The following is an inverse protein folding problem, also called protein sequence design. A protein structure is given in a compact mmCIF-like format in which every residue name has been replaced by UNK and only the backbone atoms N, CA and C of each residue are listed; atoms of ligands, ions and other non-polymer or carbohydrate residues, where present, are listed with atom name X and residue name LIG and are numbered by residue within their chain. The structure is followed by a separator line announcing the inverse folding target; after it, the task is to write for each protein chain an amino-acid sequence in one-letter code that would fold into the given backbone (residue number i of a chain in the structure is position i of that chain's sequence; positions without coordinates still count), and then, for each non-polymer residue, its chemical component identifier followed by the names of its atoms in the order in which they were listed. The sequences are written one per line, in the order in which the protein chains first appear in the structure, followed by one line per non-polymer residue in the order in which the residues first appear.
data_IF_812413170093
#
_entry.id   IF_812413170093
#
_cell.length_a   1.000
_cell.length_b   1.000
_cell.length_c   1.000
_cell.angle_alpha   90.00
_cell.angle_beta   90.00
_cell.angle_gamma   90.00
#
_symmetry.space_group_name_H-M   'P 1'
#
loop_
_entity.id
_entity.type
_entity.pdbx_description
1 polymer ?
#
# COMPACT_ATOMS: atom_id res chain seq x y z
N UNK A 1 -17.88 -14.06 -2.30
CA UNK A 1 -18.05 -12.90 -2.54
C UNK A 1 -16.37 -12.75 -2.83
N UNK A 2 -16.39 -11.23 -4.41
CA UNK A 2 -14.71 -11.46 -4.25
C UNK A 2 -14.58 -9.65 -4.87
N UNK A 3 -13.54 -9.07 -4.40
CA UNK A 3 -12.90 -7.32 -5.25
C UNK A 3 -12.18 -7.52 -6.52
N UNK A 4 -12.14 -6.39 -6.67
CA UNK A 4 -11.31 -5.91 -7.76
C UNK A 4 -10.97 -4.82 -7.74
N UNK A 5 -9.88 -4.39 -7.11
CA UNK A 5 -9.29 -3.08 -6.81
C UNK A 5 -8.17 -2.52 -7.82
N UNK A 6 -8.29 -1.32 -7.91
CA UNK A 6 -7.28 -0.97 -9.48
C UNK A 6 -5.79 -0.26 -8.69
N UNK A 7 -5.32 -0.50 -9.30
CA UNK A 7 -3.59 -0.30 -8.80
C UNK A 7 -4.09 1.62 -7.89
N UNK A 8 -2.96 1.52 -7.20
CA UNK A 8 -2.90 2.76 -6.43
C UNK A 8 -4.21 3.57 -5.62
N UNK A 9 -5.15 1.93 -5.19
CA UNK A 9 -6.02 2.05 -4.80
C UNK A 9 -6.12 1.04 -2.93
N UNK A 10 -6.60 1.56 -2.39
CA UNK A 10 -6.68 0.66 -1.07
C UNK A 10 -8.65 0.70 -0.75
N UNK A 11 -8.97 -0.59 -0.59
CA UNK A 11 -10.43 -0.96 -0.15
C UNK A 11 -10.98 -1.03 1.19
N UNK A 12 -11.67 0.26 1.85
CA UNK A 12 -11.59 -0.60 3.76
C UNK A 12 -13.12 -1.48 3.24
N UNK A 13 -13.56 -2.04 3.80
CA UNK A 13 -14.89 -2.48 4.00
C UNK A 13 -14.88 -2.77 5.09
N UNK A 14 -16.22 -2.46 5.40
CA UNK A 14 -17.03 -2.79 6.88
C UNK A 14 -18.36 -3.21 6.76
N UNK A 15 -18.23 -4.45 7.97
CA UNK A 15 -19.22 -5.52 8.76
C UNK A 15 -20.63 -4.73 8.84
N UNK A 16 -20.92 -3.38 8.75
CA UNK A 16 -22.35 -2.87 8.79
C UNK A 16 -22.67 -1.65 8.07
N UNK A 17 -23.74 -1.24 7.59
CA UNK A 17 -23.85 -0.27 6.72
C UNK A 17 -23.48 1.31 6.79
N UNK A 18 -23.25 1.95 5.72
CA UNK A 18 -22.93 3.13 6.42
C UNK A 18 -21.50 3.33 6.90
N UNK A 19 -20.69 2.64 7.12
CA UNK A 19 -19.30 2.41 7.24
C UNK A 19 -19.04 2.30 8.74
N UNK A 20 -20.11 1.70 9.30
CA UNK A 20 -20.06 1.06 11.14
C UNK A 20 -19.38 -0.14 11.16
N UNK A 21 -19.19 -0.45 12.53
CA UNK A 21 -18.79 -1.82 13.21
C UNK A 21 -17.12 -2.28 12.32
N UNK A 22 -16.64 -3.05 12.50
CA UNK A 22 -15.59 -3.74 12.33
C UNK A 22 -15.13 -3.50 11.04
N UNK A 23 -13.78 -2.95 10.77
CA UNK A 23 -13.47 -2.65 9.38
C UNK A 23 -12.37 -3.30 8.75
N UNK A 24 -11.82 -3.67 7.93
CA UNK A 24 -10.44 -4.29 6.84
C UNK A 24 -10.18 -3.70 5.66
N UNK A 25 -8.81 -3.28 5.87
CA UNK A 25 -8.25 -2.51 4.67
C UNK A 25 -7.44 -3.42 3.83
N UNK A 26 -8.18 -3.39 2.27
CA UNK A 26 -7.76 -4.40 1.51
C UNK A 26 -6.93 -3.55 0.40
N UNK A 27 -5.62 -4.13 0.12
CA UNK A 27 -4.52 -2.90 -0.98
C UNK A 27 -3.93 -3.84 -2.49
N UNK A 28 -5.05 -4.58 -2.14
CA UNK A 28 -4.91 -5.72 -3.24
C UNK A 28 -6.46 -6.78 -3.71
N UNK A 29 -6.62 -6.78 -4.88
CA UNK A 29 -7.60 -7.74 -5.41
C UNK A 29 -7.58 -8.85 -4.83
N UNK A 30 -8.77 -9.58 -4.84
CA UNK A 30 -8.79 -10.98 -4.14
C UNK A 30 -10.35 -11.92 -5.22
N UNK A 31 -9.84 -12.83 -5.24
CA UNK A 31 -11.02 -13.90 -6.39
C UNK A 31 -11.88 -14.16 -4.86
N UNK A 32 -11.27 -14.41 -3.32
CA UNK A 32 -12.10 -14.93 -2.69
C UNK A 32 -11.62 -14.31 -0.98
N UNK A 33 -12.64 -13.71 -0.66
CA UNK A 33 -12.73 -13.18 0.76
C UNK A 33 -12.01 -13.94 2.03
N UNK A 34 -12.22 -15.60 1.88
CA UNK A 34 -11.92 -16.33 2.80
C UNK A 34 -10.31 -16.41 3.04
N UNK A 35 -9.74 -16.15 1.88
CA UNK A 35 -8.35 -15.95 1.89
C UNK A 35 -7.45 -14.96 2.70
N UNK A 36 -8.39 -13.58 2.99
CA UNK A 36 -7.99 -12.82 2.66
C UNK A 36 -7.41 -12.08 4.34
N UNK A 37 -8.33 -13.00 5.65
CA UNK A 37 -8.07 -13.18 6.80
C UNK A 37 -7.81 -13.82 7.61
N UNK A 38 -7.49 -14.57 8.04
CA UNK A 38 -6.76 -15.35 8.94
C UNK A 38 -8.36 -16.75 9.68
N UNK A 39 -8.07 -17.50 9.46
CA UNK A 39 -9.32 -18.84 9.35
C UNK A 39 -9.79 -18.18 10.77
N UNK A 40 -9.77 -18.02 11.63
CA UNK A 40 -10.45 -17.60 12.79
C UNK A 40 -11.60 -16.27 11.96
N UNK A 41 -11.47 -15.48 11.52
CA UNK A 41 -12.22 -14.16 10.99
C UNK A 41 -12.79 -14.23 9.72
N UNK A 42 -14.54 -14.91 9.32
CA UNK A 42 -14.30 -15.29 7.97
C UNK A 42 -15.52 -14.27 7.52
N UNK A 43 -14.73 -13.17 6.93
CA UNK A 43 -16.11 -12.21 6.22
C UNK A 43 -16.38 -12.55 5.17
N UNK A 44 -16.83 -13.90 4.84
CA UNK A 44 -17.83 -14.19 4.00
C UNK A 44 -19.36 -13.71 4.17
N UNK A 45 -19.78 -13.03 3.81
CA UNK A 45 -21.49 -12.84 3.59
C UNK A 45 -21.52 -11.80 5.12
N UNK A 46 -20.41 -11.26 5.47
CA UNK A 46 -20.79 -10.04 6.63
C UNK A 46 -20.41 -8.76 5.90
N UNK A 47 -20.14 -8.45 4.75
CA UNK A 47 -19.55 -6.95 4.52
C UNK A 47 -21.39 -6.32 3.74
N UNK A 48 -21.18 -5.41 4.58
CA UNK A 48 -22.40 -4.20 4.12
C UNK A 48 -22.07 -3.17 3.45
N UNK A 49 -20.70 -2.23 3.86
CA UNK A 49 -20.70 -0.97 3.20
C UNK A 49 -18.89 -1.28 2.84
N UNK A 50 -18.25 -0.29 1.66
CA UNK A 50 -17.40 0.09 1.37
C UNK A 50 -16.59 1.20 1.30
N UNK A 51 -15.42 1.53 1.28
CA UNK A 51 -14.62 2.95 1.00
C UNK A 51 -13.27 2.71 -0.14
N UNK A 52 -13.44 3.51 -0.55
CA UNK A 52 -12.22 3.43 -1.49
C UNK A 52 -11.00 4.89 -0.63
N UNK A 53 -10.41 4.63 -0.30
CA UNK A 53 -9.08 5.19 -0.25
C UNK A 53 -7.87 5.21 -1.37
N UNK A 54 -6.98 6.45 -1.19
CA UNK A 54 -6.27 6.63 -2.05
C UNK A 54 -4.92 5.94 -1.70
N UNK A 55 -3.94 5.48 -2.24
CA UNK A 55 -2.59 4.55 -1.94
C UNK A 55 -1.89 5.90 -1.89
N UNK A 56 -0.81 6.48 -1.47
CA UNK A 56 0.29 7.59 -1.59
C UNK A 56 1.09 7.26 -2.68
N UNK A 57 1.03 7.81 -3.63
CA UNK A 57 2.54 8.10 -4.31
C UNK A 57 3.58 8.64 -4.12
N UNK A 58 4.86 7.96 -3.53
CA UNK A 58 5.92 8.47 -3.13
C UNK A 58 6.78 8.66 -4.42
N UNK A 59 8.19 9.52 -4.58
CA UNK A 59 8.56 10.12 -5.79
C UNK A 59 9.91 9.80 -5.13
N UNK A 60 10.90 9.02 -5.38
CA UNK A 60 12.12 8.97 -5.18
C UNK A 60 13.18 9.80 -6.48
N UNK A 61 14.25 10.42 -6.48
CA UNK A 61 14.72 11.08 -7.30
C UNK A 61 16.05 11.11 -7.12
N UNK A 62 17.17 10.80 -8.27
CA UNK A 62 18.27 10.34 -8.42
C UNK A 62 19.34 11.39 -7.31
N UNK A 63 18.78 12.70 -7.78
CA UNK A 63 19.83 13.75 -7.05
C UNK A 63 19.22 14.53 -6.09
N UNK A 64 19.95 14.99 -5.46
CA UNK A 64 19.34 15.96 -4.33
C UNK A 64 18.98 17.60 -4.57
N UNK A 65 17.71 17.49 -3.65
CA UNK A 65 16.72 19.05 -3.98
C UNK A 65 15.93 18.46 -5.06
N UNK A 66 15.08 16.93 -5.48
CA UNK A 66 13.95 16.43 -5.60
C UNK A 66 14.13 16.85 -7.53
N UNK A 67 15.74 16.50 -7.68
CA UNK A 67 16.00 16.80 -9.01
C UNK A 67 16.23 15.13 -10.09
N UNK A 68 16.73 15.38 -11.44
CA UNK A 68 17.03 14.37 -12.41
C UNK A 68 16.29 13.30 -12.37
N UNK A 69 16.39 11.76 -12.75
CA UNK A 69 15.57 10.71 -13.37
C UNK A 69 14.85 10.53 -11.87
N UNK A 70 13.29 10.10 -12.41
CA UNK A 70 12.72 10.00 -11.11
C UNK A 70 12.13 8.42 -11.27
N UNK A 71 11.68 7.08 -9.42
CA UNK A 71 10.83 7.04 -9.66
C UNK A 71 9.63 6.68 -8.81
N UNK A 72 8.50 5.91 -8.96
CA UNK A 72 7.35 6.39 -8.53
C UNK A 72 6.88 4.83 -7.71
N UNK A 73 6.60 5.24 -6.54
CA UNK A 73 6.07 3.56 -6.32
C UNK A 73 4.72 4.12 -4.94
N UNK A 74 3.67 3.56 -5.31
CA UNK A 74 2.56 3.02 -4.44
C UNK A 74 2.53 2.10 -3.41
N UNK A 75 2.41 1.87 -2.57
CA UNK A 75 2.55 0.93 -1.45
C UNK A 75 3.80 0.54 -1.04
N UNK A 76 3.72 -0.79 -0.55
CA UNK A 76 5.03 -1.22 0.02
C UNK A 76 6.04 -2.08 -0.68
N UNK A 77 7.09 -1.82 -1.06
CA UNK A 77 7.81 -2.27 -2.06
C UNK A 77 8.83 -3.17 -1.42
N UNK A 78 8.86 -4.85 -1.57
CA UNK A 78 10.12 -5.22 -0.56
C UNK A 78 11.52 -5.10 -1.59
N UNK A 79 11.50 -4.94 -3.16
CA UNK A 79 12.14 -4.43 -3.90
C UNK A 79 11.91 -3.16 -4.53
N UNK A 80 13.32 -2.00 -4.96
CA UNK A 80 12.77 -1.00 -5.77
C UNK A 80 13.41 -1.53 -7.20
N UNK A 81 13.59 -2.36 -7.63
CA UNK A 81 14.07 -2.74 -8.90
C UNK A 81 15.66 -2.08 -9.31
N UNK A 82 16.23 -3.10 -9.97
CA UNK A 82 17.64 -2.94 -10.95
C UNK A 82 17.91 -1.67 -11.20
N UNK A 83 16.97 -0.88 -11.69
CA UNK A 83 17.15 0.61 -12.18
C UNK A 83 17.36 1.58 -11.46
N UNK A 84 16.82 1.53 -10.40
CA UNK A 84 17.04 1.99 -8.89
C UNK A 84 17.33 2.48 -7.73
N UNK A 85 17.60 0.50 -7.37
CA UNK A 85 18.44 0.36 -6.43
C UNK A 85 19.65 1.03 -6.39
N UNK A 86 19.69 1.36 -5.05
CA UNK A 86 21.14 1.96 -4.68
C UNK A 86 21.86 3.60 -5.26
N UNK A 87 20.59 4.80 -5.30
CA UNK A 87 20.37 5.65 -6.66
C UNK A 87 19.63 6.92 -6.11
N UNK A 88 18.88 6.50 -5.18
CA UNK A 88 17.90 7.72 -4.31
C UNK A 88 18.97 8.33 -3.51
N UNK A 89 18.34 9.68 -3.87
CA UNK A 89 19.29 10.91 -3.05
C UNK A 89 17.88 11.81 -2.56
N UNK A 90 16.92 11.63 -3.10
CA UNK A 90 15.57 12.66 -2.09
C UNK A 90 14.66 11.63 -2.68
N UNK A 91 13.67 12.45 -1.85
CA UNK A 91 12.15 11.61 -1.84
C UNK A 91 10.99 12.46 -1.48
N UNK A 92 10.33 12.50 -2.24
CA UNK A 92 9.21 13.19 -2.05
C UNK A 92 7.94 12.53 -1.38
N UNK A 93 7.54 12.69 -0.38
CA UNK A 93 6.36 12.22 0.29
C UNK A 93 5.09 13.07 0.24
N UNK A 94 3.70 12.27 0.19
CA UNK A 94 2.52 13.08 0.37
C UNK A 94 2.11 13.71 1.84
N UNK A 95 1.84 15.01 1.43
CA UNK A 95 1.69 15.83 3.13
C UNK A 95 0.76 14.94 3.73
N UNK A 96 0.57 14.52 5.50
CA UNK A 96 -0.06 13.66 6.23
C UNK A 96 0.53 12.19 6.02
N UNK A 97 1.63 11.98 5.40
CA UNK A 97 2.03 10.57 5.26
C UNK A 97 3.78 10.26 5.65
N UNK A 98 4.35 9.09 5.90
CA UNK A 98 5.38 9.11 6.37
C UNK A 98 5.78 7.79 5.47
N UNK A 99 7.14 7.69 5.23
CA UNK A 99 7.68 6.00 4.46
C UNK A 99 8.77 5.63 5.67
N UNK A 100 9.10 4.38 5.51
CA UNK A 100 10.11 3.65 6.38
C UNK A 100 10.80 3.14 5.03
N UNK A 101 12.43 3.41 4.98
CA UNK A 101 13.14 3.32 3.78
C UNK A 101 14.07 2.23 4.53
N UNK A 102 14.23 1.13 3.36
CA UNK A 102 15.16 0.06 4.42
C UNK A 102 16.68 -0.32 3.26
N UNK A 103 17.86 -0.28 3.98
CA UNK A 103 19.06 -0.75 3.60
C UNK A 103 19.16 -1.95 2.75
N UNK A 104 18.38 -3.08 2.69
CA UNK A 104 17.90 -4.04 2.00
C UNK A 104 16.63 -4.54 1.59
N UNK A 105 17.07 -5.51 0.50
CA UNK A 105 15.52 -5.63 -0.36
C UNK A 105 14.75 -6.34 1.10
N UNK A 106 13.52 -6.71 0.46
CA UNK A 106 12.44 -7.61 1.63
C UNK A 106 12.67 -6.63 3.09
N UNK A 107 12.57 -5.59 3.63
CA UNK A 107 12.57 -4.83 4.55
C UNK A 107 14.00 -5.73 5.66
N UNK A 108 14.71 -5.19 5.13
CA UNK A 108 15.87 -6.01 5.74
C UNK A 108 17.42 -4.71 6.31
N UNK A 109 18.33 -4.70 7.22
CA UNK A 109 19.48 -4.02 6.96
C UNK A 109 18.55 -2.51 8.23
N UNK A 110 19.42 -1.43 8.04
CA UNK A 110 19.03 -0.13 8.89
C UNK A 110 17.88 0.09 8.19
N UNK A 111 17.15 0.95 9.06
CA UNK A 111 16.02 1.79 8.35
C UNK A 111 15.51 2.85 9.12
N UNK A 112 15.47 4.18 8.61
CA UNK A 112 15.38 5.35 8.55
C UNK A 112 13.64 5.70 8.30
#
# INVERSE_FOLDING_TARGET
SSVKIPSGYAVTIYEHAKYKGRSWTLKGSTPCFKNILPPFLSLNDKVSSFRFGKIPKVTFYKDCGYKGQTWSYTGSKSYVGSKANDRFSSVKIPSGYAVTIYEHAKYKGRSW
#
